data_IF_279038612063
#
_entry.id   IF_279038612063
#
_cell.length_a   1.000
_cell.length_b   1.000
_cell.length_c   1.000
_cell.angle_alpha   90.00
_cell.angle_beta   90.00
_cell.angle_gamma   90.00
#
_symmetry.space_group_name_H-M   'P 1'
#
loop_
_entity.id
_entity.type
_entity.pdbx_description
1 polymer ?
#
# COMPACT_ATOMS: atom_id res chain seq x y z
N UNK A 1 -4.12 29.91 10.17
CA UNK A 1 -4.54 29.03 10.65
C UNK A 1 -3.10 28.14 10.26
N UNK A 2 -2.51 27.50 11.48
CA UNK A 2 -1.13 26.93 11.06
C UNK A 2 -1.72 25.75 11.68
N UNK A 3 -1.58 24.74 10.31
CA UNK A 3 -1.98 22.90 9.89
C UNK A 3 -0.67 22.56 10.83
N UNK A 4 -0.40 22.55 12.02
CA UNK A 4 0.39 21.84 12.87
C UNK A 4 -0.05 20.44 12.40
N UNK A 5 0.33 19.96 12.00
CA UNK A 5 0.71 18.16 11.07
C UNK A 5 1.10 17.31 12.56
N UNK A 6 -0.19 17.40 13.32
CA UNK A 6 0.27 16.51 14.59
C UNK A 6 -0.10 14.52 13.97
N UNK A 7 0.86 14.48 13.55
CA UNK A 7 0.86 13.22 12.87
C UNK A 7 1.19 12.16 14.04
N UNK A 8 0.12 11.85 14.39
CA UNK A 8 0.04 10.72 15.94
C UNK A 8 0.59 9.56 15.90
N UNK A 9 0.82 8.73 15.08
CA UNK A 9 1.04 7.79 14.62
C UNK A 9 2.97 7.77 13.98
N UNK A 10 3.56 7.40 14.73
CA UNK A 10 5.04 7.16 13.91
C UNK A 10 5.97 6.13 14.20
N UNK A 11 6.38 5.26 12.47
CA UNK A 11 6.86 4.40 12.40
C UNK A 11 8.11 4.22 13.29
N UNK A 12 7.96 3.07 14.18
CA UNK A 12 10.02 2.55 15.12
C UNK A 12 10.68 2.72 14.17
N UNK A 13 10.93 2.44 12.96
CA UNK A 13 12.33 1.97 12.20
C UNK A 13 12.40 3.09 11.46
N UNK A 14 11.85 4.28 11.08
CA UNK A 14 12.41 5.25 10.31
C UNK A 14 12.03 6.61 10.31
N UNK A 15 11.10 6.42 11.53
CA UNK A 15 10.36 8.19 12.25
C UNK A 15 9.80 8.60 11.74
N UNK A 16 9.06 8.31 10.50
CA UNK A 16 7.80 8.49 9.70
C UNK A 16 6.98 8.74 10.52
N UNK A 17 5.74 9.39 10.06
CA UNK A 17 4.68 10.03 11.18
C UNK A 17 3.87 9.90 9.63
N UNK A 18 2.49 9.71 11.06
CA UNK A 18 0.98 9.27 10.04
C UNK A 18 -0.16 9.55 11.17
N UNK A 19 -1.07 10.36 9.66
CA UNK A 19 -2.02 10.53 10.74
C UNK A 19 -3.19 9.74 11.44
N UNK A 20 -3.32 8.75 10.96
CA UNK A 20 -3.95 7.12 11.02
C UNK A 20 -3.41 6.30 11.32
N UNK A 21 -3.38 5.34 12.23
CA UNK A 21 -3.36 3.99 12.56
C UNK A 21 -3.13 2.88 10.82
N UNK A 22 -4.30 2.89 10.89
CA UNK A 22 -3.98 2.27 9.44
C UNK A 22 -3.10 2.50 8.15
N UNK A 23 -2.68 3.64 8.05
CA UNK A 23 -1.40 4.64 7.15
C UNK A 23 0.11 3.77 7.65
N UNK A 24 0.15 3.83 9.03
CA UNK A 24 1.26 3.13 9.42
C UNK A 24 1.37 1.96 9.66
N UNK A 25 0.20 0.97 9.42
CA UNK A 25 0.52 -0.38 9.57
C UNK A 25 0.52 -0.55 8.42
N UNK A 26 -0.43 -0.17 7.20
CA UNK A 26 0.52 -0.18 5.86
C UNK A 26 1.50 0.08 5.61
N UNK A 27 2.29 1.20 6.24
CA UNK A 27 3.69 1.45 5.95
C UNK A 27 4.43 0.08 6.55
N UNK A 28 4.01 -0.18 7.43
CA UNK A 28 5.07 -1.34 7.93
C UNK A 28 5.31 -2.19 7.11
N UNK A 29 4.12 -3.00 6.44
CA UNK A 29 4.62 -3.73 4.90
C UNK A 29 5.90 -3.32 3.90
N UNK A 30 6.23 -1.96 3.57
CA UNK A 30 7.14 -1.63 3.17
C UNK A 30 8.38 -2.18 3.60
N UNK A 31 8.62 -2.08 5.23
CA UNK A 31 10.15 -2.65 6.08
C UNK A 31 9.74 -4.23 6.35
N UNK A 32 9.02 -4.95 6.32
CA UNK A 32 8.99 -6.58 6.02
C UNK A 32 8.91 -6.95 4.75
N UNK A 33 8.72 -5.84 3.42
CA UNK A 33 9.00 -6.48 2.20
C UNK A 33 7.30 -7.92 2.12
N UNK A 34 6.52 -7.72 2.50
CA UNK A 34 5.23 -8.32 2.57
C UNK A 34 4.29 -8.16 1.37
N UNK A 35 4.93 -9.03 0.82
CA UNK A 35 3.63 -8.89 -0.58
C UNK A 35 2.69 -10.12 -1.05
N UNK A 36 1.90 -10.08 -0.33
CA UNK A 36 0.92 -10.43 0.01
C UNK A 36 -0.45 -10.73 -1.33
N UNK A 37 -0.39 -9.43 -2.20
CA UNK A 37 -1.28 -9.69 -3.32
C UNK A 37 -0.37 -9.88 -4.74
N UNK A 38 -0.76 -11.37 -5.21
CA UNK A 38 -0.46 -11.85 -6.28
C UNK A 38 -1.52 -11.40 -7.43
N UNK A 39 -0.58 -10.88 -8.34
CA UNK A 39 -1.39 -10.75 -10.08
C UNK A 39 -1.22 -12.98 -10.03
N UNK A 40 -2.10 -13.26 -10.47
CA UNK A 40 -2.26 -14.94 -10.99
C UNK A 40 -1.59 -14.78 -12.86
N UNK A 41 -1.62 -13.67 -13.26
CA UNK A 41 -1.55 -13.91 -14.70
C UNK A 41 -0.09 -13.89 -14.90
N UNK A 42 0.55 -12.82 -13.96
CA UNK A 42 2.15 -12.48 -14.41
C UNK A 42 2.93 -12.86 -13.48
N UNK A 43 2.43 -13.32 -12.19
CA UNK A 43 2.79 -13.77 -10.83
C UNK A 43 3.47 -12.75 -9.95
N UNK A 44 3.33 -11.05 -10.58
CA UNK A 44 4.25 -9.98 -10.13
C UNK A 44 3.20 -9.82 -8.78
N UNK A 45 3.72 -9.48 -7.82
CA UNK A 45 3.79 -9.45 -6.30
C UNK A 45 3.60 -7.91 -5.79
N UNK A 46 2.80 -7.19 -5.17
CA UNK A 46 2.22 -5.90 -4.51
C UNK A 46 2.12 -6.12 -2.95
N UNK A 47 2.47 -5.05 -2.74
CA UNK A 47 2.41 -5.44 -0.96
C UNK A 47 0.97 -4.70 -0.83
N UNK A 48 -0.06 -4.22 -1.48
CA UNK A 48 -1.27 -3.27 -1.24
C UNK A 48 -1.82 -3.93 -2.40
N UNK A 49 -3.23 -4.39 -2.12
CA UNK A 49 -4.67 -4.61 -3.26
C UNK A 49 -5.06 -3.52 -3.83
N UNK A 50 -4.50 -2.21 -3.78
CA UNK A 50 -5.19 -1.15 -4.47
C UNK A 50 -3.75 -0.88 -5.57
N UNK A 51 -3.14 -1.56 -5.38
CA UNK A 51 -1.66 -1.36 -6.18
C UNK A 51 -2.07 -2.63 -7.66
N UNK A 52 -2.36 -3.82 -7.01
CA UNK A 52 -2.57 -5.03 -7.68
C UNK A 52 -3.95 -4.73 -8.59
N UNK A 53 -5.34 -3.99 -7.77
CA UNK A 53 -6.00 -3.57 -8.68
C UNK A 53 -5.84 -2.70 -9.70
N UNK A 54 -4.67 -1.83 -9.60
CA UNK A 54 -4.55 -0.70 -10.60
C UNK A 54 -3.96 -1.39 -11.61
N UNK A 55 -2.78 -2.58 -10.88
CA UNK A 55 -2.54 -3.13 -12.18
C UNK A 55 -3.41 -3.93 -13.00
N UNK A 56 -4.23 -4.13 -12.53
CA UNK A 56 -5.23 -5.82 -13.40
C UNK A 56 -5.77 -4.57 -14.19
N UNK A 57 -6.32 -3.47 -14.04
CA UNK A 57 -7.30 -2.11 -14.75
C UNK A 57 -5.95 -1.83 -16.27
N UNK A 58 -4.56 -1.63 -15.97
CA UNK A 58 -3.75 -1.31 -16.87
C UNK A 58 -2.67 -2.09 -17.62
N UNK A 59 -2.67 -3.07 -17.00
CA UNK A 59 -1.72 -4.62 -17.50
C UNK A 59 -2.65 -5.42 -17.84
N UNK A 60 -3.71 -5.78 -17.51
CA UNK A 60 -4.75 -6.99 -17.63
C UNK A 60 -6.20 -6.59 -17.92
N UNK A 61 -6.51 -5.66 -19.04
CA UNK A 61 -7.91 -4.70 -18.76
C UNK A 61 -8.95 -5.84 -19.11
N UNK A 62 -8.68 -6.65 -19.71
CA UNK A 62 -9.31 -7.86 -20.55
C UNK A 62 -10.03 -8.97 -19.33
N UNK A 63 -9.50 -9.05 -17.71
CA UNK A 63 -9.88 -9.72 -17.03
C UNK A 63 -10.81 -9.36 -16.23
N UNK A 64 -11.17 -7.44 -16.06
CA UNK A 64 -12.24 -7.05 -15.59
C UNK A 64 -13.16 -6.55 -16.72
N UNK A 65 -13.05 -7.27 -17.88
CA UNK A 65 -14.45 -7.19 -18.70
C UNK A 65 -15.58 -8.07 -18.29
N UNK A 66 -16.84 -7.67 -17.87
CA UNK A 66 -17.89 -8.32 -17.46
C UNK A 66 -18.00 -9.58 -18.23
#
# INVERSE_FOLDING_TARGET
RIHVEHRRFQCPQCSRGFHWEKDLTRHMSTHTGDRNFVCYICARKYSRFDNLRRHYHTNHPDILAP
#
